data_IF_350018818934
#
_entry.id   IF_350018818934
#
_cell.length_a   1.000
_cell.length_b   1.000
_cell.length_c   1.000
_cell.angle_alpha   90.00
_cell.angle_beta   90.00
_cell.angle_gamma   90.00
#
_symmetry.space_group_name_H-M   'P 1'
#
loop_
_entity.id
_entity.type
_entity.pdbx_description
1 polymer ?
#
# COMPACT_ATOMS: atom_id res chain seq x y z
N UNK A 1 23.52 -16.70 9.29
CA UNK A 1 22.46 -17.75 8.45
C UNK A 1 21.05 -17.47 8.88
N UNK A 2 20.36 -16.91 10.04
CA UNK A 2 19.33 -16.58 10.60
C UNK A 2 18.47 -16.43 9.42
N UNK A 3 18.98 -14.85 8.54
CA UNK A 3 18.43 -13.94 8.14
C UNK A 3 18.50 -14.62 6.58
N UNK A 4 18.77 -15.46 6.24
CA UNK A 4 17.91 -16.49 5.11
C UNK A 4 17.37 -17.31 5.33
N UNK A 5 16.95 -17.84 6.58
CA UNK A 5 15.84 -18.51 6.53
C UNK A 5 14.66 -17.39 6.84
N UNK A 6 14.51 -16.24 7.73
CA UNK A 6 13.75 -15.73 7.89
C UNK A 6 13.11 -14.93 6.08
N UNK A 7 14.18 -14.46 5.39
CA UNK A 7 14.20 -13.91 4.22
C UNK A 7 13.56 -14.99 3.29
N UNK A 8 13.60 -16.24 3.15
CA UNK A 8 13.19 -17.36 2.34
C UNK A 8 11.68 -17.89 3.15
N UNK A 9 11.27 -17.74 4.14
CA UNK A 9 9.84 -18.18 4.61
C UNK A 9 9.40 -16.45 4.25
N UNK A 10 9.48 -15.07 4.44
CA UNK A 10 8.73 -14.15 4.41
C UNK A 10 8.79 -13.65 2.69
N UNK A 11 9.15 -14.50 1.80
CA UNK A 11 9.55 -14.34 0.11
C UNK A 11 8.93 -15.69 -0.26
N UNK A 12 8.50 -16.68 0.51
CA UNK A 12 7.30 -17.60 0.38
C UNK A 12 6.16 -17.13 0.51
N UNK A 13 5.75 -16.68 1.29
CA UNK A 13 4.48 -16.09 1.38
C UNK A 13 4.36 -14.80 0.61
N UNK A 14 5.32 -13.60 0.48
CA UNK A 14 5.19 -12.92 -0.71
C UNK A 14 4.98 -13.38 -1.51
N UNK A 15 5.36 -13.91 -2.25
CA UNK A 15 5.41 -15.45 -3.61
C UNK A 15 4.11 -15.49 -3.94
N UNK A 16 3.55 -16.13 -3.17
CA UNK A 16 2.08 -16.75 -3.27
C UNK A 16 0.84 -15.16 -3.12
N UNK A 17 0.92 -14.24 -2.88
CA UNK A 17 0.21 -13.55 -3.07
C UNK A 17 0.44 -12.08 -4.31
N UNK A 18 1.90 -12.07 -4.69
CA UNK A 18 2.46 -11.64 -6.14
C UNK A 18 2.16 -12.08 -7.16
N UNK A 19 1.68 -13.16 -7.04
CA UNK A 19 1.13 -14.08 -8.64
C UNK A 19 -0.14 -13.12 -9.73
N UNK A 20 -0.23 -12.19 -8.81
CA UNK A 20 -1.28 -11.43 -9.81
C UNK A 20 -0.62 -10.24 -10.12
N UNK A 21 0.44 -10.16 -9.76
CA UNK A 21 1.34 -8.76 -10.28
C UNK A 21 1.51 -9.05 -11.57
N UNK A 22 1.00 -9.32 -12.23
CA UNK A 22 2.58 -9.69 -13.68
C UNK A 22 2.22 -8.74 -14.98
N UNK A 23 2.59 -7.89 -14.22
CA UNK A 23 3.16 -6.56 -15.31
C UNK A 23 4.40 -6.58 -15.27
N UNK A 24 4.83 -6.01 -16.45
CA UNK A 24 6.71 -5.39 -16.40
C UNK A 24 7.31 -4.34 -15.49
N UNK A 25 6.33 -3.20 -15.01
CA UNK A 25 6.35 -2.58 -14.14
C UNK A 25 6.60 -3.12 -12.38
N UNK A 26 5.76 -4.49 -12.18
CA UNK A 26 5.59 -5.26 -10.91
C UNK A 26 6.87 -5.93 -10.46
N UNK A 27 7.55 -6.40 -12.14
CA UNK A 27 8.80 -7.48 -12.13
C UNK A 27 9.56 -6.08 -11.96
N UNK A 28 9.30 -4.94 -12.56
CA UNK A 28 11.03 -4.26 -12.05
C UNK A 28 11.14 -3.98 -11.09
N UNK A 29 10.03 -3.59 -10.68
CA UNK A 29 9.92 -2.94 -8.62
C UNK A 29 10.72 -3.93 -8.33
N UNK A 30 10.05 -5.64 -8.63
CA UNK A 30 10.13 -6.45 -7.75
C UNK A 30 12.16 -6.98 -7.55
N UNK A 31 12.37 -6.56 -8.86
CA UNK A 31 14.14 -6.52 -8.91
C UNK A 31 14.78 -5.55 -8.57
N UNK A 32 14.57 -4.31 -8.71
CA UNK A 32 15.07 -2.95 -8.55
C UNK A 32 14.93 -3.09 -6.71
N UNK A 33 13.73 -2.67 -6.24
CA UNK A 33 13.78 -2.66 -4.80
C UNK A 33 14.74 -3.24 -4.23
N UNK A 34 14.16 -4.64 -4.31
CA UNK A 34 15.59 -5.55 -3.09
C UNK A 34 17.17 -4.88 -3.76
N UNK A 35 17.55 -4.97 -5.06
CA UNK A 35 18.80 -4.33 -5.20
C UNK A 35 18.91 -2.95 -4.90
N UNK A 36 18.42 -2.57 -4.62
CA UNK A 36 18.70 -0.81 -4.18
C UNK A 36 18.69 -0.91 -2.09
N UNK A 37 17.83 -1.71 -2.12
CA UNK A 37 17.18 -1.98 -0.42
C UNK A 37 18.65 -3.00 -0.04
N UNK A 38 19.69 -3.65 -0.93
CA UNK A 38 20.78 -4.24 -0.48
C UNK A 38 22.05 -2.53 0.07
N UNK A 39 21.67 -2.36 -0.82
CA UNK A 39 22.76 -0.79 -0.96
C UNK A 39 22.09 0.51 0.02
N UNK A 40 20.98 -0.07 0.82
CA UNK A 40 20.38 1.41 2.05
C UNK A 40 21.20 0.70 3.13
N UNK A 41 22.10 2.06 3.77
CA UNK A 41 22.39 1.91 5.32
C UNK A 41 21.11 1.70 6.10
N UNK A 42 20.83 1.67 7.22
CA UNK A 42 20.06 1.21 8.45
C UNK A 42 19.14 2.34 8.44
N UNK A 43 19.76 4.02 8.69
CA UNK A 43 19.20 5.03 8.34
C UNK A 43 18.19 5.05 7.36
N UNK A 44 18.49 4.69 5.84
CA UNK A 44 17.49 4.94 5.03
C UNK A 44 16.42 4.06 5.09
N UNK A 45 16.94 2.88 5.65
CA UNK A 45 14.83 2.09 5.63
C UNK A 45 14.26 2.52 7.13
N UNK A 46 15.09 3.62 8.08
CA UNK A 46 14.16 4.59 9.01
C UNK A 46 13.27 5.44 8.15
N UNK A 47 14.22 5.84 7.28
CA UNK A 47 13.60 7.09 6.10
C UNK A 47 12.33 6.81 5.37
N UNK A 48 12.07 5.76 4.90
CA UNK A 48 11.34 4.47 4.28
C UNK A 48 10.60 4.67 4.74
N UNK A 49 10.56 4.05 6.22
CA UNK A 49 9.84 3.77 6.60
C UNK A 49 8.63 5.06 7.49
N UNK A 50 9.47 6.03 7.81
CA UNK A 50 8.71 7.03 8.43
C UNK A 50 7.93 8.01 7.30
N UNK A 51 8.66 8.45 5.99
CA UNK A 51 8.06 8.76 4.87
C UNK A 51 7.15 7.65 4.48
N UNK A 52 7.26 6.57 3.92
CA UNK A 52 5.94 5.78 3.94
C UNK A 52 4.28 6.14 4.27
N UNK A 53 5.32 5.84 6.40
CA UNK A 53 3.75 5.72 7.12
C UNK A 53 3.27 7.67 7.17
N UNK A 54 4.11 8.67 6.61
CA UNK A 54 3.32 10.10 6.55
C UNK A 54 2.94 10.26 4.97
N UNK A 55 2.82 9.52 4.26
CA UNK A 55 2.52 9.58 2.65
C UNK A 55 1.13 8.83 3.00
N UNK A 56 1.57 7.43 3.66
CA UNK A 56 0.04 7.14 3.73
C UNK A 56 -1.19 7.89 4.71
N UNK A 57 -0.68 8.10 5.71
CA UNK A 57 -1.40 9.30 6.55
C UNK A 57 -2.29 10.70 5.77
N UNK A 58 -1.28 10.87 4.53
CA UNK A 58 -1.90 11.67 3.85
C UNK A 58 -2.51 11.18 2.33
N UNK A 59 -2.16 10.16 2.18
CA UNK A 59 -3.15 9.08 1.23
C UNK A 59 -4.47 9.15 1.43
N UNK A 60 -4.90 8.55 3.09
CA UNK A 60 -5.87 8.01 3.35
C UNK A 60 -6.98 9.28 3.79
N UNK A 61 -6.17 10.69 4.28
CA UNK A 61 -7.33 11.67 3.91
C UNK A 61 -7.75 11.92 2.66
N UNK A 62 -7.17 11.92 1.58
CA UNK A 62 -7.62 12.35 0.13
C UNK A 62 -8.28 11.51 0.09
N UNK A 63 -7.93 10.19 0.20
CA UNK A 63 -9.20 9.21 -0.04
C UNK A 63 -10.22 9.33 0.74
N UNK A 64 -10.23 9.25 2.17
CA UNK A 64 -11.45 9.88 2.43
C UNK A 64 -12.12 10.98 2.21
N UNK A 65 -11.44 12.34 1.93
CA UNK A 65 -11.92 13.70 1.12
C UNK A 65 -12.85 13.12 -0.25
N UNK A 66 -12.22 11.86 -0.93
CA UNK A 66 -12.26 11.15 -1.95
C UNK A 66 -13.78 10.55 -1.99
N UNK A 67 -13.96 10.27 -0.55
CA UNK A 67 -15.10 8.71 -0.66
C UNK A 67 -16.57 9.72 -0.52
N UNK A 68 -15.94 10.90 0.75
CA UNK A 68 -17.12 12.13 1.24
C UNK A 68 -18.04 12.48 -0.26
N UNK A 69 -16.56 13.23 -0.99
CA UNK A 69 -17.57 13.72 -2.24
C UNK A 69 -18.26 12.80 -2.90
N UNK A 70 -17.85 11.27 -3.24
CA UNK A 70 -18.35 10.22 -4.10
C UNK A 70 -19.99 9.93 -2.94
N UNK A 71 -19.94 10.37 -1.61
CA UNK A 71 -21.58 9.96 -1.49
C UNK A 71 -22.55 11.37 -2.25
N UNK A 72 -23.48 10.65 -3.05
CA UNK A 72 -24.39 11.23 -3.67
C UNK A 72 -25.10 11.61 -2.70
N UNK A 73 -25.09 13.08 -2.61
CA UNK A 73 -25.85 13.87 -1.37
C UNK A 73 -27.51 13.75 -2.06
N UNK A 74 -27.85 12.82 -2.69
CA UNK A 74 -29.57 12.53 -3.05
C UNK A 74 -29.98 11.42 -2.14
N UNK A 75 -29.60 10.95 -1.01
CA UNK A 75 -30.60 10.24 -0.15
C UNK A 75 -30.81 10.67 1.02
N UNK A 76 -31.09 11.85 1.04
CA UNK A 76 -31.98 11.98 2.71
C UNK A 76 -32.87 12.83 2.35
N UNK A 77 -34.22 11.94 1.74
CA UNK A 77 -35.63 12.03 2.28
C UNK A 77 -36.35 13.13 1.41
N UNK A 78 -37.33 12.32 1.01
CA UNK A 78 -39.22 12.76 1.41
C UNK A 78 -40.17 11.85 1.71
N UNK A 79 -40.12 10.89 2.84
CA UNK A 79 -41.05 10.14 3.51
C UNK A 79 -41.56 10.49 4.74
N UNK A 80 -41.33 12.17 4.70
CA UNK A 80 -42.13 12.17 6.14
C UNK A 80 -43.64 13.38 5.53
N UNK A 81 -44.65 12.93 5.17
CA UNK A 81 -46.35 13.27 4.88
C UNK A 81 -46.32 12.62 3.28
N UNK A 82 -46.75 11.74 3.43
CA UNK A 82 -47.80 11.35 2.68
C UNK A 82 -48.63 10.32 3.25
N UNK A 83 -49.92 9.99 3.41
CA UNK A 83 -50.95 9.32 3.69
C UNK A 83 -51.26 9.24 5.29
#
# INVERSE_FOLDING_TARGET
MIGKIIGAIAGSHASKHVQGLNGSGGALLGVAVPTLLRRLSPLSLIAVAAGGYAYKKYADRREADKLERARPSGFAEPTRTQA
#
